data_IF_818125222416
#
_entry.id   IF_818125222416
#
_cell.length_a   1.000
_cell.length_b   1.000
_cell.length_c   1.000
_cell.angle_alpha   90.00
_cell.angle_beta   90.00
_cell.angle_gamma   90.00
#
_symmetry.space_group_name_H-M   'P 1'
#
loop_
_entity.id
_entity.type
_entity.pdbx_description
1 polymer ?
#
# COMPACT_ATOMS: atom_id res chain seq x y z
N UNK A 1 -42.13 -1.40 -27.17
CA UNK A 1 -41.54 -0.24 -26.14
C UNK A 1 -40.44 -0.36 -25.07
N UNK A 2 -39.96 0.33 -25.40
CA UNK A 2 -38.70 0.76 -24.61
C UNK A 2 -37.37 1.63 -25.32
N UNK A 3 -37.40 3.00 -24.77
CA UNK A 3 -36.72 4.22 -24.83
C UNK A 3 -35.76 4.59 -25.56
N UNK A 4 -35.13 4.68 -26.86
CA UNK A 4 -33.68 5.08 -27.17
C UNK A 4 -33.73 6.12 -26.80
N UNK A 5 -32.46 6.89 -25.85
CA UNK A 5 -32.12 7.81 -25.57
C UNK A 5 -30.85 8.09 -26.15
N UNK A 6 -30.74 8.39 -27.78
CA UNK A 6 -29.52 8.79 -28.35
C UNK A 6 -28.43 10.13 -27.88
N UNK A 7 -27.95 10.19 -27.10
CA UNK A 7 -26.73 11.15 -27.33
C UNK A 7 -25.92 11.36 -28.47
N UNK A 8 -26.73 12.30 -29.06
CA UNK A 8 -25.47 13.11 -30.32
C UNK A 8 -23.97 13.64 -29.99
N UNK A 9 -23.22 13.08 -30.72
CA UNK A 9 -21.72 13.16 -30.20
C UNK A 9 -21.70 14.73 -31.78
N UNK A 10 -21.70 15.93 -30.84
CA UNK A 10 -21.31 17.41 -31.96
C UNK A 10 -19.98 17.14 -32.62
N UNK A 11 -20.09 16.79 -33.69
CA UNK A 11 -18.81 16.26 -34.86
C UNK A 11 -18.65 17.39 -35.48
N UNK A 12 -17.98 18.68 -34.89
CA UNK A 12 -16.98 19.62 -35.59
C UNK A 12 -16.11 18.82 -36.28
N UNK A 13 -16.15 19.10 -37.65
CA UNK A 13 -15.24 18.47 -38.14
C UNK A 13 -13.83 20.07 -38.41
N UNK A 14 -13.01 19.23 -37.54
CA UNK A 14 -11.39 20.17 -37.34
C UNK A 14 -10.98 19.61 -38.98
N UNK A 15 -10.65 20.64 -40.13
CA UNK A 15 -9.85 20.19 -41.06
C UNK A 15 -8.11 19.19 -40.64
N UNK A 16 -7.66 18.95 -41.67
CA UNK A 16 -6.12 17.85 -40.77
C UNK A 16 -5.03 19.34 -40.93
N UNK A 17 -5.34 20.36 -41.40
CA UNK A 17 -3.95 21.50 -40.86
C UNK A 17 -4.71 21.45 -39.40
N UNK A 18 -5.69 22.37 -39.32
CA UNK A 18 -6.07 22.79 -37.86
C UNK A 18 -5.99 21.71 -36.79
N UNK A 19 -6.45 20.38 -37.24
CA UNK A 19 -5.90 19.54 -35.82
C UNK A 19 -4.47 19.56 -35.98
N UNK A 20 -3.76 19.30 -36.49
CA UNK A 20 -2.10 19.44 -36.44
C UNK A 20 -1.68 20.51 -35.45
N UNK A 21 -2.35 21.98 -36.33
CA UNK A 21 -1.37 23.11 -35.01
C UNK A 21 -1.83 23.36 -34.07
N UNK A 22 -3.41 22.98 -33.74
CA UNK A 22 -3.82 22.89 -31.92
C UNK A 22 -2.90 21.98 -31.29
N UNK A 23 -2.65 20.33 -31.94
CA UNK A 23 -1.61 19.51 -31.15
C UNK A 23 -0.01 19.93 -30.78
N UNK A 24 -0.07 20.64 -31.58
CA UNK A 24 1.41 21.21 -31.66
C UNK A 24 1.52 22.05 -30.79
N UNK A 25 0.51 23.41 -30.61
CA UNK A 25 0.34 24.27 -29.78
C UNK A 25 0.71 23.73 -28.09
N UNK A 26 -0.11 22.68 -28.39
CA UNK A 26 -0.25 21.64 -27.14
C UNK A 26 1.31 20.95 -26.68
N UNK A 27 1.94 21.07 -27.20
CA UNK A 27 3.47 20.51 -27.09
C UNK A 27 3.40 19.21 -28.09
N UNK A 28 2.41 18.87 -28.68
CA UNK A 28 2.16 17.11 -29.33
C UNK A 28 2.48 17.44 -30.89
N UNK A 29 3.71 17.13 -31.49
CA UNK A 29 4.18 16.83 -32.93
C UNK A 29 3.07 15.63 -33.47
N UNK A 30 1.94 15.64 -34.19
CA UNK A 30 1.22 14.88 -34.49
C UNK A 30 2.04 14.33 -36.05
N UNK A 31 2.18 13.04 -36.17
CA UNK A 31 2.96 12.28 -37.76
C UNK A 31 1.74 12.90 -38.52
N UNK A 32 1.32 11.82 -39.85
CA UNK A 32 0.60 11.92 -41.04
C UNK A 32 -0.90 11.75 -40.68
N UNK A 33 -1.32 12.88 -40.53
CA UNK A 33 -3.09 12.86 -40.18
C UNK A 33 -3.48 12.38 -41.53
N UNK A 34 -4.05 11.36 -41.49
CA UNK A 34 -4.68 10.58 -42.63
C UNK A 34 -6.32 10.26 -41.36
N UNK A 35 -6.97 9.63 -42.74
CA UNK A 35 -8.58 9.20 -42.31
C UNK A 35 -8.47 7.52 -41.01
N UNK A 36 -7.15 7.10 -41.58
CA UNK A 36 -7.09 6.11 -40.06
C UNK A 36 -5.89 6.61 -39.03
N UNK A 37 -5.84 7.01 -38.76
CA UNK A 37 -4.76 7.96 -37.80
C UNK A 37 -5.84 9.31 -36.84
N UNK A 38 -6.72 9.87 -37.94
CA UNK A 38 -7.11 11.32 -37.54
C UNK A 38 -8.00 10.98 -36.31
N UNK A 39 -9.20 9.68 -36.40
CA UNK A 39 -9.54 9.43 -34.79
C UNK A 39 -8.75 9.68 -33.57
N UNK A 40 -7.44 9.02 -33.60
CA UNK A 40 -6.63 9.26 -33.07
C UNK A 40 -6.13 10.44 -32.33
N UNK A 41 -5.93 11.29 -33.06
CA UNK A 41 -5.58 12.78 -33.08
C UNK A 41 -6.28 13.48 -32.45
N UNK A 42 -7.69 13.77 -33.11
CA UNK A 42 -8.80 14.14 -32.27
C UNK A 42 -8.94 13.42 -30.28
N UNK A 43 -8.69 12.37 -31.06
CA UNK A 43 -8.95 11.88 -29.08
C UNK A 43 -7.76 12.81 -28.36
N UNK A 44 -6.59 12.92 -29.00
CA UNK A 44 -5.27 13.07 -28.26
C UNK A 44 -5.48 14.59 -27.91
N UNK A 45 -6.06 15.70 -28.71
CA UNK A 45 -6.53 17.10 -28.66
C UNK A 45 -7.21 16.93 -27.48
N UNK A 46 -8.09 16.63 -27.16
CA UNK A 46 -9.14 16.68 -26.31
C UNK A 46 -8.64 16.35 -24.99
N UNK A 47 -7.36 15.11 -24.89
CA UNK A 47 -7.28 14.99 -23.85
C UNK A 47 -5.99 16.20 -23.52
N UNK A 48 -5.50 16.42 -24.16
CA UNK A 48 -4.47 17.84 -23.99
C UNK A 48 -5.27 18.62 -23.20
N UNK A 49 -6.28 19.28 -24.55
CA UNK A 49 -6.78 20.20 -23.62
C UNK A 49 -7.28 20.17 -22.14
N UNK A 50 -8.04 18.96 -22.13
CA UNK A 50 -8.43 18.42 -20.37
C UNK A 50 -7.20 18.70 -19.66
N UNK A 51 -6.02 18.20 -19.59
CA UNK A 51 -4.75 18.94 -19.05
C UNK A 51 -4.50 20.05 -19.26
N UNK A 52 -4.05 20.97 -19.65
CA UNK A 52 -3.79 22.26 -20.27
C UNK A 52 -5.03 23.43 -19.00
N UNK A 53 -6.19 22.33 -19.06
CA UNK A 53 -7.12 23.20 -17.86
C UNK A 53 -7.05 22.95 -16.28
N UNK A 54 -6.60 21.95 -16.37
CA UNK A 54 -6.01 21.46 -14.60
C UNK A 54 -4.84 22.06 -14.30
N UNK A 55 -3.76 22.80 -14.86
CA UNK A 55 -2.77 23.22 -14.80
C UNK A 55 -2.32 24.93 -14.38
N UNK A 56 -3.42 25.39 -14.30
CA UNK A 56 -3.27 27.23 -14.19
C UNK A 56 -3.75 26.94 -12.95
N UNK A 57 -3.91 27.24 -11.68
CA UNK A 57 -4.51 27.05 -10.24
C UNK A 57 -3.41 27.24 -9.51
N UNK A 58 -2.56 27.07 -8.76
CA UNK A 58 -1.61 26.88 -7.90
C UNK A 58 -0.44 26.89 -7.39
N UNK A 59 0.28 27.68 -7.23
CA UNK A 59 1.32 28.15 -6.82
C UNK A 59 3.08 27.43 -6.64
N UNK A 60 3.61 26.71 -6.75
CA UNK A 60 5.10 27.16 -6.93
C UNK A 60 5.60 26.70 -5.21
N UNK A 61 6.68 25.63 -4.60
CA UNK A 61 7.36 25.57 -4.16
C UNK A 61 7.80 23.89 -4.59
N UNK A 62 9.03 23.21 -5.11
CA UNK A 62 9.74 22.22 -5.67
C UNK A 62 10.36 21.42 -4.65
N UNK A 63 9.22 20.01 -4.79
CA UNK A 63 10.31 19.30 -4.53
C UNK A 63 9.90 18.17 -5.18
N UNK A 64 10.54 17.56 -6.18
CA UNK A 64 10.57 16.28 -7.39
C UNK A 64 9.79 15.20 -6.67
N UNK A 65 8.50 14.79 -7.15
CA UNK A 65 7.72 13.80 -6.10
C UNK A 65 8.19 12.65 -7.61
N UNK A 66 8.39 11.56 -7.16
CA UNK A 66 8.73 10.31 -7.75
C UNK A 66 7.13 9.80 -7.83
N UNK A 67 6.12 10.46 -8.59
CA UNK A 67 4.97 9.64 -8.67
C UNK A 67 4.70 8.00 -9.29
N UNK A 68 4.56 7.27 -8.01
CA UNK A 68 4.30 5.85 -7.89
C UNK A 68 2.77 5.70 -8.29
N UNK A 69 2.50 4.87 -9.49
CA UNK A 69 1.33 4.30 -10.14
C UNK A 69 0.94 3.71 -9.41
N UNK A 70 -0.69 3.96 -8.92
CA UNK A 70 -1.47 2.94 -8.10
C UNK A 70 -1.69 1.65 -8.41
N UNK A 71 -1.34 0.69 -7.55
CA UNK A 71 -1.64 -0.73 -8.39
C UNK A 71 -3.08 -0.75 -8.46
N UNK A 72 -3.66 -1.52 -9.40
CA UNK A 72 -5.07 -1.92 -10.19
C UNK A 72 -5.98 -2.85 -8.95
N UNK A 73 -7.62 -2.06 -8.84
CA UNK A 73 -8.17 -2.55 -7.85
C UNK A 73 -8.34 -4.00 -8.28
N UNK A 74 -8.12 -4.59 -7.33
CA UNK A 74 -8.55 -5.93 -7.12
C UNK A 74 -9.99 -6.38 -7.21
N UNK A 75 -10.97 -6.62 -8.03
CA UNK A 75 -12.02 -7.45 -7.88
C UNK A 75 -12.21 -8.25 -7.33
N UNK A 76 -12.20 -8.08 -6.01
CA UNK A 76 -12.95 -9.28 -5.35
C UNK A 76 -14.26 -8.49 -4.59
N UNK A 77 -15.50 -8.22 -5.15
CA UNK A 77 -16.74 -7.87 -4.83
C UNK A 77 -17.62 -8.66 -3.42
N UNK A 78 -16.82 -8.31 -2.17
CA UNK A 78 -17.59 -8.04 -1.53
C UNK A 78 -19.37 -7.01 -1.61
N UNK A 79 -19.98 -6.77 -1.03
CA UNK A 79 -20.98 -5.59 -1.36
C UNK A 79 -20.49 -4.51 -0.06
N UNK A 80 -19.96 -3.31 -0.69
CA UNK A 80 -20.02 -2.73 -0.18
C UNK A 80 -20.90 -1.94 0.83
N UNK A 81 -20.38 -2.67 2.29
CA UNK A 81 -20.84 -2.17 3.18
C UNK A 81 -20.20 -0.43 2.83
N UNK A 82 -21.34 0.42 3.06
CA UNK A 82 -20.94 1.96 3.49
C UNK A 82 -19.93 1.85 5.14
N UNK A 83 -18.85 1.54 4.76
CA UNK A 83 -17.98 1.80 5.82
C UNK A 83 -18.27 3.67 6.06
N UNK A 84 -17.62 3.95 7.42
CA UNK A 84 -16.79 5.14 7.48
C UNK A 84 -16.01 5.39 6.50
N UNK A 85 -15.65 6.89 6.17
CA UNK A 85 -14.64 7.17 6.23
C UNK A 85 -13.34 6.85 6.96
N UNK A 86 -13.05 5.72 6.92
CA UNK A 86 -11.80 5.14 8.31
C UNK A 86 -10.18 5.57 7.22
N UNK A 87 -9.96 6.81 6.99
CA UNK A 87 -8.68 7.38 6.31
C UNK A 87 -7.27 6.42 7.42
N UNK A 88 -6.69 5.37 7.00
CA UNK A 88 -5.46 5.48 8.21
C UNK A 88 -4.31 6.34 8.06
N UNK A 89 -4.81 7.23 6.86
CA UNK A 89 -3.82 8.00 6.37
C UNK A 89 -4.12 9.24 7.41
N UNK A 90 -5.54 9.51 7.69
CA UNK A 90 -5.89 10.35 8.43
C UNK A 90 -6.15 10.15 10.11
N UNK A 91 -5.85 8.70 10.01
CA UNK A 91 -5.89 8.21 11.31
C UNK A 91 -4.21 8.32 11.73
N UNK A 92 -3.80 8.87 12.83
CA UNK A 92 -2.73 9.42 13.64
C UNK A 92 -1.87 10.58 12.85
N UNK A 93 -2.43 11.04 11.86
CA UNK A 93 -1.55 12.21 11.51
C UNK A 93 -2.45 13.60 12.06
N UNK A 94 -1.34 14.34 12.44
CA UNK A 94 -1.32 15.50 12.88
C UNK A 94 -2.10 15.83 13.99
N UNK A 95 -1.48 16.23 15.23
CA UNK A 95 -1.57 16.42 16.54
C UNK A 95 -2.54 15.53 17.29
N UNK A 96 -2.66 14.00 16.61
CA UNK A 96 -3.55 13.21 16.91
C UNK A 96 -2.73 11.78 17.18
N UNK A 97 -1.54 11.78 17.34
CA UNK A 97 -0.17 11.18 17.70
C UNK A 97 -0.25 11.41 19.27
N UNK A 98 -0.54 12.50 19.48
CA UNK A 98 -0.87 13.24 21.06
C UNK A 98 -2.67 13.11 21.53
N UNK A 99 -3.43 12.18 20.46
CA UNK A 99 -4.39 11.97 21.06
C UNK A 99 -4.43 10.77 21.94
N UNK A 100 -5.48 10.34 22.50
CA UNK A 100 -5.81 9.30 23.86
C UNK A 100 -5.42 7.78 23.29
N UNK A 101 -4.44 7.36 23.02
CA UNK A 101 -3.81 5.89 22.70
C UNK A 101 -4.97 5.04 23.26
N UNK A 102 -5.09 4.98 24.98
CA UNK A 102 -5.34 4.34 25.47
C UNK A 102 -6.84 3.40 24.72
N UNK A 103 -8.19 3.94 24.38
CA UNK A 103 -9.09 2.89 23.12
C UNK A 103 -7.97 1.85 22.71
N UNK A 104 -7.52 2.65 22.00
CA UNK A 104 -6.07 1.35 21.04
C UNK A 104 -5.34 0.91 21.83
N UNK A 105 -4.95 1.03 22.93
CA UNK A 105 -3.63 0.09 24.05
C UNK A 105 -4.92 -1.12 24.58
N UNK A 106 -5.97 -0.51 25.20
CA UNK A 106 -7.26 -1.34 25.33
C UNK A 106 -7.94 -2.35 24.78
N UNK A 107 -7.61 -2.57 23.47
CA UNK A 107 -8.04 -3.48 22.30
C UNK A 107 -7.26 -4.73 22.34
N UNK A 108 -5.86 -3.80 22.12
CA UNK A 108 -4.90 -4.47 22.03
C UNK A 108 -3.98 -5.67 23.13
N UNK A 109 -4.66 -4.81 24.57
CA UNK A 109 -4.28 -5.93 26.10
C UNK A 109 -5.67 -6.87 26.04
N UNK A 110 -7.03 -6.36 25.40
CA UNK A 110 -8.11 -7.26 25.45
C UNK A 110 -7.30 -8.32 24.52
N UNK A 111 -7.30 -8.40 23.64
CA UNK A 111 -6.86 -9.07 22.70
C UNK A 111 -5.40 -10.12 23.03
N UNK A 112 -4.32 -9.98 23.52
CA UNK A 112 -3.51 -10.56 23.78
C UNK A 112 -3.91 -11.60 25.47
N UNK A 113 -4.82 -10.97 26.33
CA UNK A 113 -5.41 -11.37 27.25
C UNK A 113 -5.90 -12.97 27.16
N UNK A 114 -6.77 -12.53 26.00
CA UNK A 114 -8.05 -13.52 25.36
C UNK A 114 -6.77 -14.42 25.12
N UNK A 115 -5.98 -14.58 23.91
CA UNK A 115 -5.20 -15.42 23.60
C UNK A 115 -4.01 -16.18 24.58
N UNK A 116 -3.67 -14.98 25.44
CA UNK A 116 -3.06 -15.35 26.63
C UNK A 116 -3.59 -16.77 27.71
N UNK A 117 -4.68 -16.69 27.58
CA UNK A 117 -5.45 -17.59 28.59
C UNK A 117 -5.91 -18.81 28.15
N UNK A 118 -5.30 -19.70 28.20
CA UNK A 118 -4.98 -21.49 27.40
C UNK A 118 -6.05 -22.25 27.47
N UNK A 119 -7.28 -21.57 28.54
CA UNK A 119 -8.45 -21.85 28.02
C UNK A 119 -9.54 -21.32 26.92
N UNK A 120 -9.11 -20.54 26.56
CA UNK A 120 -9.56 -20.01 25.07
C UNK A 120 -8.66 -20.26 23.74
N UNK A 121 -7.86 -21.11 24.26
CA UNK A 121 -7.21 -21.99 22.76
C UNK A 121 -7.24 -23.22 22.07
N UNK A 122 -7.90 -23.18 21.24
CA UNK A 122 -7.79 -24.63 20.78
C UNK A 122 -6.81 -25.13 20.44
N UNK A 123 -6.68 -27.04 21.15
CA UNK A 123 -6.17 -28.26 21.38
C UNK A 123 -4.82 -27.66 20.69
N UNK A 124 -5.07 -27.47 19.14
CA UNK A 124 -4.12 -27.63 18.33
C UNK A 124 -3.17 -26.24 18.06
N UNK A 125 -3.35 -25.05 18.72
CA UNK A 125 -3.15 -23.64 19.19
C UNK A 125 -2.99 -23.21 20.32
N UNK A 126 -1.52 -23.86 20.67
CA UNK A 126 -0.99 -23.34 22.00
C UNK A 126 0.25 -22.97 21.90
N UNK A 127 1.16 -23.62 20.64
CA UNK A 127 2.67 -23.59 21.06
C UNK A 127 2.68 -21.55 20.26
N UNK A 128 3.50 -20.95 21.28
CA UNK A 128 3.67 -19.34 20.78
C UNK A 128 5.18 -19.74 19.81
N UNK A 129 5.02 -19.66 18.65
CA UNK A 129 5.66 -20.02 17.55
C UNK A 129 5.82 -19.03 16.38
N UNK A 130 4.73 -18.29 16.61
CA UNK A 130 4.36 -17.74 15.51
C UNK A 130 4.35 -16.16 15.30
N UNK A 131 4.49 -15.83 14.32
CA UNK A 131 4.54 -14.15 14.72
C UNK A 131 3.58 -13.29 13.22
N UNK A 132 3.95 -12.05 12.70
CA UNK A 132 3.67 -11.17 12.13
C UNK A 132 4.73 -10.75 11.47
N UNK A 133 4.59 -10.14 10.03
CA UNK A 133 5.90 -9.68 9.56
C UNK A 133 5.56 -8.59 8.15
N UNK A 134 6.03 -7.57 8.27
CA UNK A 134 5.49 -7.04 6.83
C UNK A 134 6.83 -6.73 5.87
N UNK A 135 6.73 -6.46 4.31
CA UNK A 135 7.16 -6.40 3.80
C UNK A 135 7.14 -4.46 2.99
N UNK A 136 8.64 -4.18 3.24
CA UNK A 136 8.43 -2.40 2.94
C UNK A 136 9.60 -2.31 1.96
N UNK A 137 9.13 -1.13 1.18
CA UNK A 137 9.75 -0.70 -0.33
C UNK A 137 10.48 0.51 0.47
N UNK A 138 12.11 -0.38 0.54
CA UNK A 138 12.89 1.06 0.67
C UNK A 138 13.32 2.30 -0.24
N UNK A 139 13.08 2.22 -1.50
CA UNK A 139 12.66 3.44 -2.68
C UNK A 139 11.37 4.78 -1.74
N UNK A 140 10.59 3.83 -0.79
CA UNK A 140 9.80 4.60 -0.51
C UNK A 140 9.94 5.14 1.35
N UNK A 141 10.62 4.34 1.75
CA UNK A 141 10.97 4.84 3.47
C UNK A 141 12.28 5.61 3.30
N UNK A 142 13.23 5.37 2.39
CA UNK A 142 14.14 6.17 2.30
C UNK A 142 15.02 5.85 3.29
N UNK A 143 15.09 4.85 4.22
CA UNK A 143 15.91 4.67 5.20
C UNK A 143 15.52 5.70 6.13
N UNK A 144 13.64 5.54 6.48
CA UNK A 144 13.28 6.90 7.54
C UNK A 144 13.87 6.83 9.12
N UNK A 145 14.45 5.43 9.11
CA UNK A 145 14.72 5.59 10.69
C UNK A 145 16.46 6.26 10.71
N UNK A 146 17.52 6.70 9.51
CA UNK A 146 18.63 7.88 9.65
C UNK A 146 17.92 9.08 9.79
N UNK A 147 17.18 9.02 9.04
CA UNK A 147 16.56 10.68 9.41
C UNK A 147 15.82 11.09 10.28
N UNK A 148 15.72 10.52 11.60
CA UNK A 148 15.25 10.62 12.69
C UNK A 148 16.62 11.44 13.51
N UNK A 149 17.28 10.34 13.37
CA UNK A 149 18.80 10.52 14.01
C UNK A 149 19.61 11.69 13.66
N UNK A 150 19.78 12.57 12.29
CA UNK A 150 20.08 13.41 11.86
C UNK A 150 19.24 14.71 12.38
N UNK A 151 18.24 14.95 12.34
CA UNK A 151 17.32 16.01 12.51
C UNK A 151 16.95 16.46 13.72
N UNK A 152 17.20 17.78 13.88
CA UNK A 152 16.65 18.51 15.49
C UNK A 152 15.56 19.27 15.16
N UNK A 153 14.37 18.53 14.45
CA UNK A 153 12.95 19.01 13.70
C UNK A 153 12.32 18.51 14.50
N UNK A 154 11.10 19.73 15.00
CA UNK A 154 10.14 19.73 16.57
C UNK A 154 9.27 18.02 16.12
N UNK A 155 9.14 17.39 17.16
CA UNK A 155 9.29 16.30 17.49
C UNK A 155 7.58 16.07 16.51
N UNK A 156 6.94 16.86 16.62
CA UNK A 156 5.61 16.60 15.79
C UNK A 156 5.28 16.85 14.36
N UNK A 157 6.12 17.05 13.40
CA UNK A 157 5.72 17.12 11.87
C UNK A 157 6.77 15.72 11.99
N UNK A 158 7.88 15.50 12.66
CA UNK A 158 8.26 14.54 11.90
C UNK A 158 7.67 13.20 12.09
N UNK A 159 6.64 13.25 13.13
CA UNK A 159 6.18 11.73 13.39
C UNK A 159 4.83 11.58 12.37
N UNK A 160 4.18 12.53 11.83
CA UNK A 160 2.99 12.31 10.69
C UNK A 160 3.97 11.80 9.55
N UNK A 161 4.92 12.46 9.30
CA UNK A 161 5.38 12.73 7.91
C UNK A 161 6.60 10.36 8.05
N UNK A 162 6.38 10.47 9.05
CA UNK A 162 6.95 8.87 9.76
C UNK A 162 6.32 8.04 9.60
N UNK A 163 4.82 8.35 9.93
CA UNK A 163 3.50 7.85 9.59
C UNK A 163 3.61 7.39 8.40
N UNK A 164 3.20 8.06 7.52
CA UNK A 164 2.99 8.46 6.32
C UNK A 164 3.87 7.70 5.39
N UNK A 165 5.24 7.87 5.41
CA UNK A 165 6.30 7.13 4.86
C UNK A 165 5.95 5.75 5.24
N UNK A 166 5.98 4.92 6.43
CA UNK A 166 6.34 3.76 6.84
C UNK A 166 4.71 3.34 6.23
N UNK A 167 3.46 3.42 6.15
CA UNK A 167 2.05 3.08 6.01
C UNK A 167 2.30 2.72 4.59
N UNK A 168 2.24 3.69 3.75
CA UNK A 168 2.90 3.72 1.74
C UNK A 168 4.13 2.87 1.53
N UNK A 169 4.83 2.23 2.66
CA UNK A 169 6.17 1.75 2.08
C UNK A 169 5.76 0.07 2.08
N UNK A 170 4.83 0.00 2.91
CA UNK A 170 4.34 -1.63 3.72
C UNK A 170 3.70 -2.24 2.32
N UNK A 171 4.07 -3.11 1.63
CA UNK A 171 3.20 -3.63 0.17
C UNK A 171 2.96 -5.08 0.60
N UNK A 172 3.57 -5.84 2.07
CA UNK A 172 2.81 -7.00 2.02
C UNK A 172 2.71 -7.31 3.37
N UNK A 173 1.41 -7.89 3.97
CA UNK A 173 1.62 -8.33 5.59
C UNK A 173 1.35 -9.58 5.58
N UNK A 174 2.17 -10.23 6.32
CA UNK A 174 2.46 -12.18 6.50
C UNK A 174 2.31 -12.31 8.07
N UNK A 175 1.73 -13.67 8.12
CA UNK A 175 2.09 -14.56 8.99
C UNK A 175 2.91 -15.92 9.00
N UNK A 176 3.77 -15.87 10.14
CA UNK A 176 4.72 -16.96 9.74
C UNK A 176 5.53 -17.72 10.74
N UNK A 177 5.94 -18.73 10.70
CA UNK A 177 6.48 -19.68 11.77
C UNK A 177 7.69 -19.79 10.89
N UNK A 178 8.98 -19.61 11.71
CA UNK A 178 10.46 -19.89 11.32
C UNK A 178 10.85 -19.44 9.97
N UNK A 179 11.89 -20.00 9.36
CA UNK A 179 11.68 -18.73 7.94
C UNK A 179 10.86 -18.64 6.85
N UNK A 180 9.43 -18.57 7.18
CA UNK A 180 8.50 -17.97 6.05
C UNK A 180 8.97 -16.60 5.70
N UNK A 181 9.09 -16.20 6.03
CA UNK A 181 9.02 -14.86 5.10
C UNK A 181 10.14 -14.94 3.80
N UNK A 182 11.16 -15.80 4.16
CA UNK A 182 12.49 -15.83 3.26
C UNK A 182 12.26 -16.65 2.15
N UNK A 183 11.28 -17.29 2.53
CA UNK A 183 10.48 -18.47 1.43
C UNK A 183 10.08 -17.68 0.36
N UNK A 184 9.67 -16.42 0.43
CA UNK A 184 8.60 -15.86 -0.69
C UNK A 184 9.97 -14.75 -1.41
N UNK A 185 10.88 -14.90 -0.50
CA UNK A 185 12.23 -14.19 -1.07
C UNK A 185 13.23 -14.74 -2.21
N UNK A 186 13.30 -16.02 -1.53
CA UNK A 186 13.78 -17.58 -2.14
C UNK A 186 13.16 -17.74 -3.36
N UNK A 187 11.87 -18.21 -3.40
CA UNK A 187 10.91 -17.74 -4.54
C UNK A 187 11.06 -17.17 -5.62
N UNK A 188 11.12 -15.63 -5.56
CA UNK A 188 11.32 -14.99 -6.60
C UNK A 188 12.80 -14.80 -6.35
N UNK A 189 13.63 -15.05 -6.09
CA UNK A 189 15.20 -15.36 -6.73
C UNK A 189 15.53 -16.67 -7.62
N UNK A 190 14.61 -17.66 -7.29
CA UNK A 190 14.66 -18.74 -7.74
C UNK A 190 13.67 -18.22 -9.42
N UNK A 191 12.89 -17.72 -9.21
CA UNK A 191 11.94 -17.12 -10.56
C UNK A 191 13.20 -16.48 -11.30
N UNK A 192 14.02 -15.62 -10.82
CA UNK A 192 14.89 -14.21 -11.39
C UNK A 192 16.39 -15.08 -11.76
N UNK A 193 16.80 -16.20 -10.81
CA UNK A 193 17.58 -16.80 -12.03
C UNK A 193 18.01 -18.28 -11.86
N UNK A 194 16.81 -18.71 -12.18
CA UNK A 194 17.05 -20.35 -13.13
C UNK A 194 16.09 -19.79 -13.71
N UNK A 195 14.83 -18.85 -13.88
CA UNK A 195 14.18 -19.00 -14.85
C UNK A 195 14.27 -18.29 -16.17
N UNK A 196 15.43 -17.16 -15.54
CA UNK A 196 15.19 -15.96 -16.21
C UNK A 196 14.42 -15.05 -16.43
N UNK A 197 12.95 -14.74 -15.64
CA UNK A 197 12.23 -13.68 -15.54
C UNK A 197 12.17 -12.90 -15.28
N UNK A 198 11.92 -11.58 -16.09
CA UNK A 198 12.09 -10.09 -15.43
C UNK A 198 11.00 -9.64 -15.00
N UNK A 199 9.90 -10.24 -15.11
CA UNK A 199 8.81 -9.86 -14.54
C UNK A 199 7.69 -11.32 -13.53
N UNK A 200 6.50 -11.24 -13.36
CA UNK A 200 5.68 -11.98 -12.50
C UNK A 200 4.54 -11.67 -12.69
N UNK A 201 3.52 -12.47 -12.45
CA UNK A 201 1.85 -11.64 -12.60
C UNK A 201 1.25 -11.79 -11.24
N UNK A 202 2.09 -12.51 -10.30
CA UNK A 202 2.12 -12.27 -8.93
C UNK A 202 2.79 -11.14 -8.73
N UNK A 203 1.70 -10.37 -8.00
CA UNK A 203 1.96 -8.90 -7.68
C UNK A 203 2.77 -8.54 -6.60
N UNK A 204 3.28 -9.52 -5.61
CA UNK A 204 3.74 -9.55 -4.90
C UNK A 204 5.61 -9.53 -4.73
N UNK A 205 5.80 -10.68 -5.80
CA UNK A 205 7.21 -11.32 -6.69
C UNK A 205 7.50 -9.98 -7.44
N UNK A 206 6.02 -9.34 -8.30
CA UNK A 206 6.26 -8.59 -9.29
C UNK A 206 7.33 -7.25 -8.19
N UNK A 207 6.40 -6.60 -7.12
CA UNK A 207 6.90 -5.73 -6.00
C UNK A 207 8.24 -6.28 -5.79
N UNK A 208 9.34 -7.14 -5.50
CA UNK A 208 10.31 -7.86 -5.09
C UNK A 208 11.14 -7.61 -6.25
N UNK A 209 10.88 -8.12 -7.41
CA UNK A 209 11.36 -7.79 -8.56
C UNK A 209 11.89 -6.48 -8.90
N UNK A 210 10.87 -5.20 -8.65
CA UNK A 210 11.40 -4.18 -9.21
C UNK A 210 12.00 -3.31 -8.28
N UNK A 211 11.64 -3.64 -6.94
CA UNK A 211 12.78 -2.91 -5.56
C UNK A 211 14.60 -3.55 -6.08
N UNK A 212 14.61 -4.96 -6.07
CA UNK A 212 15.88 -5.78 -6.86
C UNK A 212 16.46 -4.71 -7.88
N UNK A 213 15.66 -4.74 -9.16
CA UNK A 213 15.98 -3.73 -10.18
C UNK A 213 16.37 -2.38 -10.00
N UNK A 214 16.03 -1.78 -8.80
CA UNK A 214 16.83 -0.33 -8.30
C UNK A 214 17.55 -0.20 -7.47
N UNK A 215 18.15 -2.04 -7.65
CA UNK A 215 19.60 -1.80 -6.69
C UNK A 215 19.19 -1.38 -5.25
N UNK A 216 18.24 -1.90 -4.40
CA UNK A 216 17.91 -2.34 -3.14
C UNK A 216 17.10 -3.30 -3.04
N UNK A 217 17.27 -3.81 -1.65
CA UNK A 217 16.82 -5.05 -1.01
C UNK A 217 15.46 -4.76 -0.10
N UNK A 218 14.57 -5.99 -0.25
CA UNK A 218 13.46 -5.70 0.28
C UNK A 218 13.44 -6.04 2.14
N UNK A 219 12.98 -4.94 2.32
CA UNK A 219 12.81 -4.72 4.38
C UNK A 219 11.81 -6.12 4.50
N UNK A 220 12.44 -7.10 5.28
CA UNK A 220 11.59 -7.77 5.83
C UNK A 220 11.45 -7.53 7.61
N UNK A 221 10.36 -6.92 7.74
CA UNK A 221 10.23 -6.39 9.69
C UNK A 221 9.28 -7.40 10.11
N UNK A 222 9.82 -8.48 11.14
CA UNK A 222 9.15 -9.46 11.85
C UNK A 222 8.77 -8.38 13.31
N UNK A 223 7.25 -8.36 13.12
CA UNK A 223 6.60 -7.67 14.31
C UNK A 223 5.61 -8.83 15.13
N UNK A 224 5.44 -9.04 16.46
CA UNK A 224 4.49 -9.67 17.30
C UNK A 224 5.03 -10.99 17.41
N UNK A 225 6.32 -11.21 17.56
CA UNK A 225 6.77 -12.54 18.22
C UNK A 225 6.48 -13.46 19.67
N UNK A 226 6.31 -14.97 19.35
CA UNK A 226 6.10 -15.50 20.26
C UNK A 226 4.59 -15.31 20.71
N UNK A 227 3.73 -15.51 19.29
CA UNK A 227 2.60 -15.71 19.46
C UNK A 227 1.89 -17.20 19.58
N UNK A 228 0.02 -17.26 19.44
CA UNK A 228 0.65 -18.71 19.23
C UNK A 228 -0.34 -18.05 17.51
N UNK A 229 -0.82 -18.93 16.64
CA UNK A 229 -1.16 -19.06 15.48
C UNK A 229 -2.64 -18.22 15.16
N UNK A 230 -3.26 -18.15 16.00
CA UNK A 230 -5.07 -17.64 15.91
C UNK A 230 -4.61 -16.10 16.22
N UNK A 231 -3.73 -15.44 17.24
CA UNK A 231 -3.48 -14.21 17.61
C UNK A 231 -2.80 -13.52 16.43
N UNK A 232 -1.27 -14.25 15.73
CA UNK A 232 -0.76 -13.93 14.37
C UNK A 232 -1.77 -13.99 13.16
N UNK A 233 -2.95 -14.84 13.27
CA UNK A 233 -4.17 -14.65 12.01
C UNK A 233 -4.74 -12.96 12.25
N UNK A 234 -5.12 -12.96 13.91
CA UNK A 234 -5.90 -11.64 14.08
C UNK A 234 -5.15 -10.03 13.74
N UNK A 235 -4.12 -10.68 13.95
CA UNK A 235 -2.97 -9.32 13.84
C UNK A 235 -3.03 -8.89 12.38
N UNK A 236 -2.79 -9.87 11.60
CA UNK A 236 -2.79 -9.91 10.18
C UNK A 236 -3.85 -9.61 9.57
N UNK A 237 -4.46 -10.53 10.15
CA UNK A 237 -5.95 -9.36 9.47
C UNK A 237 -6.57 -8.19 9.48
N UNK A 238 -6.16 -7.71 11.06
CA UNK A 238 -6.40 -5.96 11.52
C UNK A 238 -5.58 -5.06 11.05
N UNK A 239 -4.58 -5.35 10.31
CA UNK A 239 -3.36 -4.98 9.85
C UNK A 239 -3.84 -4.82 8.51
N UNK A 240 -4.17 -5.68 7.95
CA UNK A 240 -4.45 -5.42 6.61
C UNK A 240 -6.01 -4.64 6.54
N UNK A 241 -6.97 -4.98 6.92
CA UNK A 241 -7.94 -3.96 7.15
C UNK A 241 -7.65 -2.58 7.49
N UNK A 242 -6.91 -2.24 8.15
CA UNK A 242 -6.62 -0.59 8.37
C UNK A 242 -5.35 -0.58 7.15
N UNK A 243 -4.97 -1.16 6.51
CA UNK A 243 -4.18 -0.26 5.65
C UNK A 243 -5.13 -0.69 4.41
N UNK A 244 -5.84 -1.38 3.95
CA UNK A 244 -6.88 -1.55 2.92
C UNK A 244 -6.01 -2.16 2.20
N UNK A 245 -6.67 -3.43 1.53
CA UNK A 245 -6.17 -4.83 0.62
C UNK A 245 -5.76 -4.19 -1.01
N UNK A 246 -6.07 -3.16 -1.24
CA UNK A 246 -6.19 -2.75 -2.58
C UNK A 246 -4.11 -1.77 -2.43
N UNK A 247 -4.05 -1.44 -1.46
CA UNK A 247 -2.81 -0.97 -1.32
C UNK A 247 -1.45 -2.18 -1.08
N UNK A 248 -1.81 -3.26 -0.95
CA UNK A 248 -1.62 -4.20 -0.54
C UNK A 248 -1.25 -5.51 -1.84
N UNK A 249 -0.19 -5.84 -2.03
CA UNK A 249 -0.02 -7.17 -2.86
C UNK A 249 -0.33 -8.65 -2.45
N UNK A 250 -0.96 -8.68 -1.06
CA UNK A 250 -1.57 -9.85 -0.56
C UNK A 250 -2.82 -9.77 -2.00
N UNK A 251 -3.16 -11.23 -1.45
CA UNK A 251 -4.06 -12.11 -2.27
C UNK A 251 -5.24 -12.38 -1.34
N UNK A 252 -5.32 -12.46 -0.38
CA UNK A 252 -6.14 -12.98 0.53
C UNK A 252 -6.42 -11.82 1.35
N UNK A 253 -7.64 -11.78 1.98
CA UNK A 253 -8.00 -10.72 3.29
C UNK A 253 -7.35 -11.93 4.75
N UNK A 254 -7.18 -11.64 5.55
CA UNK A 254 -6.84 -12.25 6.81
C UNK A 254 -8.16 -12.79 7.50
N UNK A 255 -7.63 -12.97 8.35
CA UNK A 255 -9.05 -13.99 9.39
C UNK A 255 -9.54 -13.51 10.96
N UNK A 256 -10.07 -12.75 11.27
CA UNK A 256 -10.06 -12.81 12.51
C UNK A 256 -10.20 -13.90 13.76
N UNK A 257 -10.00 -14.20 14.47
CA UNK A 257 -10.16 -15.38 15.39
C UNK A 257 -10.52 -15.36 17.01
N UNK A 258 -10.55 -15.57 18.10
CA UNK A 258 -10.88 -15.24 19.16
C UNK A 258 -12.33 -14.60 19.43
N UNK A 259 -11.90 -13.56 20.53
CA UNK A 259 -13.02 -12.30 20.28
C UNK A 259 -13.05 -11.63 19.39
N UNK A 260 -11.52 -11.02 18.79
CA UNK A 260 -11.66 -9.62 17.63
C UNK A 260 -12.70 -10.35 16.57
N UNK A 261 -12.75 -11.54 16.61
CA UNK A 261 -14.07 -12.15 15.29
C UNK A 261 -15.14 -11.62 15.37
N UNK A 262 -15.89 -11.37 16.75
CA UNK A 262 -16.78 -10.60 17.10
C UNK A 262 -17.38 -9.08 17.65
N UNK A 263 -16.27 -8.34 17.58
CA UNK A 263 -15.81 -6.73 17.77
C UNK A 263 -16.86 -6.50 16.23
N UNK A 264 -16.62 -5.01 16.65
CA UNK A 264 -17.27 -3.90 15.59
C UNK A 264 -16.20 -3.92 14.85
N UNK A 265 -16.54 -3.32 13.40
CA UNK A 265 -15.22 -2.89 12.54
C UNK A 265 -14.46 -2.24 13.13
N UNK A 266 -14.99 -1.16 13.76
CA UNK A 266 -14.30 0.46 14.11
C UNK A 266 -13.20 -0.23 15.43
N UNK A 267 -13.48 -1.33 16.37
CA UNK A 267 -12.79 -1.95 17.10
C UNK A 267 -11.44 -2.24 16.34
N UNK A 268 -11.90 -3.33 15.36
CA UNK A 268 -10.99 -4.15 14.50
C UNK A 268 -9.64 -3.36 13.90
N UNK A 269 -10.69 -2.34 12.99
CA UNK A 269 -9.71 -1.05 12.67
C UNK A 269 -8.39 -0.60 13.60
N UNK A 270 -9.11 0.07 14.53
CA UNK A 270 -8.48 0.65 15.56
C UNK A 270 -7.37 -0.43 16.14
N UNK A 271 -7.50 -1.81 16.50
CA UNK A 271 -6.82 -2.91 16.61
C UNK A 271 -5.38 -2.84 15.92
N UNK A 272 -6.30 -2.99 13.94
CA UNK A 272 -5.17 -3.05 13.41
C UNK A 272 -3.85 -1.21 13.12
N UNK A 273 -4.51 -0.25 13.10
CA UNK A 273 -3.63 1.43 13.47
C UNK A 273 -2.86 0.85 14.58
N UNK A 274 -3.05 0.62 15.71
CA UNK A 274 -2.27 0.11 16.93
C UNK A 274 -1.31 -0.38 16.64
N UNK A 275 -1.56 -1.47 16.30
CA UNK A 275 -0.81 -2.53 15.65
C UNK A 275 0.78 -2.17 14.56
N UNK A 276 -0.37 -1.13 14.07
CA UNK A 276 1.14 -0.64 12.65
C UNK A 276 1.73 0.44 13.60
N UNK A 277 1.12 0.99 14.24
CA UNK A 277 2.19 2.44 15.08
C UNK A 277 3.15 1.46 15.94
N UNK A 278 2.52 0.54 16.47
CA UNK A 278 4.13 -0.46 17.20
C UNK A 278 5.03 -0.77 15.99
N UNK A 279 4.34 -1.13 15.29
CA UNK A 279 5.91 -1.50 13.38
C UNK A 279 6.30 -0.80 13.44
N UNK A 280 5.98 0.72 13.41
CA UNK A 280 6.62 1.99 13.45
C UNK A 280 7.73 1.99 14.50
N UNK A 281 7.34 2.36 15.45
CA UNK A 281 8.13 2.53 16.39
C UNK A 281 9.61 1.52 16.36
N UNK A 282 8.79 0.12 16.33
CA UNK A 282 10.08 -1.03 16.12
C UNK A 282 11.11 -0.41 15.07
N UNK A 283 10.04 -0.51 13.82
CA UNK A 283 11.23 -0.25 12.61
C UNK A 283 12.23 1.13 12.87
N UNK A 284 11.57 2.22 13.79
CA UNK A 284 12.71 3.09 14.05
C UNK A 284 13.86 3.40 14.92
N UNK A 285 13.14 2.24 15.71
CA UNK A 285 14.62 1.73 16.86
C UNK A 285 15.49 0.57 16.23
N UNK A 286 14.73 -0.26 15.83
CA UNK A 286 15.92 -1.34 15.13
C UNK A 286 16.52 -0.91 13.82
N UNK A 287 16.17 0.12 12.94
CA UNK A 287 16.72 0.84 12.04
C UNK A 287 15.92 -0.29 10.64
N UNK A 288 16.46 0.64 9.47
CA UNK A 288 16.39 -0.06 8.00
C UNK A 288 17.59 -1.37 7.68
N UNK A 289 17.00 -2.26 7.38
CA UNK A 289 17.53 -3.49 6.99
C UNK A 289 17.04 -4.44 5.40
N UNK A 290 17.90 -4.36 4.46
CA UNK A 290 17.42 -4.62 2.85
C UNK A 290 17.89 -5.59 3.03
N UNK A 291 17.07 -6.69 2.32
CA UNK A 291 17.40 -7.78 1.67
C UNK A 291 17.65 -7.59 0.27
N UNK A 292 18.84 -7.98 0.37
CA UNK A 292 19.05 -8.13 -1.51
C UNK A 292 19.52 -9.57 -2.12
N UNK A 293 19.27 -9.64 -3.55
CA UNK A 293 19.64 -11.20 -4.14
C UNK A 293 20.83 -11.79 -3.34
N UNK A 294 21.55 -11.65 -3.20
CA UNK A 294 22.72 -12.03 -2.50
C UNK A 294 23.08 -12.57 -1.10
N UNK A 295 21.71 -11.61 -0.42
CA UNK A 295 21.42 -12.03 1.22
C UNK A 295 20.35 -12.94 1.28
N UNK A 296 19.80 -13.98 0.27
CA UNK A 296 19.09 -14.87 0.08
C UNK A 296 19.86 -16.18 -0.25
#
# INVERSE_FOLDING_TARGET
>A
MWYRTDYKENSVKFSDSTLREELRRLGFNAGPIVDSTRSLYVKKLATLKRKSKSEYGGSFSGVTELAYKPLKAKQQQRKICKAPRFNIQDCLSGADLTQDLKPYIQLEEKTRAYFGDPRNNSTNNTTKKSFTYLFLDPRITKNLSDETKIQNITKNQNINRQWETFINSIFYVGKGTNGRPYKHLEEALSLRKDKGYKTSKDEKIQRIFDIWDDDKGVICQHVFHNVIQDEAFTYEAAMIDALGINRLTNIKLGSYKGIVKSWREEEQLKLGVYLLYKALNNYLNEGERQLRPDDI
#
